data_IF_644213369953
#
_entry.id   IF_644213369953
#
_cell.length_a   1.000
_cell.length_b   1.000
_cell.length_c   1.000
_cell.angle_alpha   90.00
_cell.angle_beta   90.00
_cell.angle_gamma   90.00
#
_symmetry.space_group_name_H-M   'P 1'
#
loop_
_entity.id
_entity.type
_entity.pdbx_description
1 polymer ?
#
# COMPACT_ATOMS: atom_id res chain seq x y z
N UNK A 1 -40.06 15.13 5.40
CA UNK A 1 -38.69 14.44 5.59
C UNK A 1 -37.82 15.71 5.91
N UNK A 2 -37.25 15.41 7.38
CA UNK A 2 -36.56 17.30 7.36
C UNK A 2 -35.62 16.70 8.93
N UNK A 3 -35.18 15.98 9.02
CA UNK A 3 -34.24 15.26 10.13
C UNK A 3 -33.17 16.52 10.10
N UNK A 4 -33.07 17.40 11.38
CA UNK A 4 -31.89 18.36 11.67
C UNK A 4 -30.72 17.80 11.49
N UNK A 5 -29.82 19.06 11.23
CA UNK A 5 -28.14 18.84 11.74
C UNK A 5 -27.52 17.69 12.74
N UNK A 6 -28.11 17.25 13.67
CA UNK A 6 -27.78 16.73 15.14
C UNK A 6 -28.30 15.28 14.57
N UNK A 7 -29.33 14.54 13.98
CA UNK A 7 -29.87 13.29 13.03
C UNK A 7 -28.59 13.01 12.27
N UNK A 8 -28.16 14.14 11.17
CA UNK A 8 -27.62 13.79 9.65
C UNK A 8 -26.46 13.68 10.61
N UNK A 9 -25.97 14.23 11.29
CA UNK A 9 -24.40 14.06 12.09
C UNK A 9 -24.39 12.58 12.61
N UNK A 10 -25.74 12.38 13.45
CA UNK A 10 -25.16 11.05 14.04
C UNK A 10 -25.61 10.00 13.25
N UNK A 11 -26.19 9.50 11.93
CA UNK A 11 -26.18 9.01 10.94
C UNK A 11 -25.17 8.78 9.95
N UNK A 12 -24.38 9.70 10.54
CA UNK A 12 -23.41 9.63 9.39
C UNK A 12 -22.09 9.49 10.43
N UNK A 13 -21.93 9.40 11.32
CA UNK A 13 -21.23 8.90 12.59
C UNK A 13 -21.26 7.21 12.80
N UNK A 14 -22.84 7.12 13.14
CA UNK A 14 -22.76 5.70 12.91
C UNK A 14 -22.42 5.07 11.22
N UNK A 15 -22.76 5.25 10.57
CA UNK A 15 -22.29 5.16 9.09
C UNK A 15 -20.64 4.56 8.99
N UNK A 16 -20.35 5.67 9.31
CA UNK A 16 -18.71 5.29 9.31
C UNK A 16 -18.55 4.17 10.65
N UNK A 17 -18.93 4.27 11.17
CA UNK A 17 -18.67 3.03 12.61
C UNK A 17 -19.01 2.16 12.05
N UNK A 18 -19.81 1.68 11.46
CA UNK A 18 -20.35 0.42 10.49
C UNK A 18 -19.64 0.32 9.45
N UNK A 19 -18.73 1.35 8.66
CA UNK A 19 -18.06 1.00 7.98
C UNK A 19 -16.76 0.56 7.79
N UNK A 20 -16.26 0.70 9.65
CA UNK A 20 -14.82 0.76 10.48
C UNK A 20 -15.15 -0.98 11.20
N UNK A 21 -16.17 -1.35 11.22
CA UNK A 21 -16.63 -2.58 11.42
C UNK A 21 -16.98 -3.72 10.48
N UNK A 22 -17.52 -3.26 8.97
CA UNK A 22 -17.37 -4.35 8.20
C UNK A 22 -16.22 -5.04 7.29
N UNK A 23 -16.14 -5.90 8.09
CA UNK A 23 -14.99 -7.06 7.50
C UNK A 23 -13.79 -7.45 8.27
N UNK A 24 -13.77 -8.65 8.40
CA UNK A 24 -13.40 -9.92 8.58
C UNK A 24 -11.55 -9.73 8.13
N UNK A 25 -10.27 -9.22 8.54
CA UNK A 25 -9.18 -8.83 7.86
C UNK A 25 -9.24 -7.84 7.00
N UNK A 26 -8.63 -6.60 7.56
CA UNK A 26 -8.38 -5.45 6.30
C UNK A 26 -7.43 -6.22 5.45
N UNK A 27 -7.84 -5.96 4.14
CA UNK A 27 -7.07 -6.55 3.00
C UNK A 27 -6.09 -5.32 2.89
N UNK A 28 -6.48 -4.38 3.14
CA UNK A 28 -5.68 -3.52 3.43
C UNK A 28 -4.54 -3.49 3.30
N UNK A 29 -4.58 -4.20 5.59
CA UNK A 29 -3.32 -4.74 6.19
C UNK A 29 -3.22 -5.39 5.97
N UNK A 30 -3.09 -6.47 5.28
CA UNK A 30 -3.05 -7.45 4.24
C UNK A 30 -1.79 -7.10 3.41
N UNK A 31 -2.49 -5.91 2.68
CA UNK A 31 -1.34 -5.50 1.48
C UNK A 31 -0.35 -5.13 2.03
N UNK A 32 -0.34 -3.82 3.30
CA UNK A 32 0.46 -3.16 3.72
C UNK A 32 1.74 -3.99 4.40
N UNK A 33 0.97 -4.94 4.74
CA UNK A 33 2.32 -6.42 5.41
C UNK A 33 2.65 -6.48 3.90
N UNK A 34 2.10 -7.39 2.65
CA UNK A 34 2.76 -7.59 1.55
C UNK A 34 3.73 -6.14 0.98
N UNK A 35 4.01 -5.12 1.79
CA UNK A 35 4.58 -4.27 0.91
C UNK A 35 6.02 -4.24 1.85
N UNK A 36 6.77 -5.15 1.59
CA UNK A 36 8.54 -5.77 2.19
C UNK A 36 9.55 -5.59 0.95
N UNK A 37 9.16 -5.10 -0.12
CA UNK A 37 10.41 -4.89 -1.09
C UNK A 37 10.01 -3.30 -1.44
N UNK A 38 11.41 -2.45 -1.08
CA UNK A 38 11.24 -1.45 -0.93
C UNK A 38 13.13 -1.19 -1.86
N UNK A 39 12.47 0.27 -3.02
CA UNK A 39 13.72 0.28 -3.20
C UNK A 39 14.91 1.14 -2.41
N UNK A 40 16.23 1.15 -2.24
CA UNK A 40 16.81 1.71 -1.56
C UNK A 40 17.01 3.22 -2.03
N UNK A 41 17.12 3.71 -3.17
CA UNK A 41 17.59 4.30 -4.24
C UNK A 41 16.80 5.72 -4.16
N UNK A 42 14.93 5.17 -4.52
CA UNK A 42 13.95 6.18 -4.80
C UNK A 42 12.81 6.30 -3.62
N UNK A 43 13.26 5.15 -2.64
CA UNK A 43 12.48 4.51 -1.38
C UNK A 43 10.39 4.11 -1.52
N UNK A 44 10.61 4.17 -3.13
CA UNK A 44 9.61 3.12 -3.61
C UNK A 44 9.00 2.08 -3.01
N UNK A 45 7.81 1.63 -2.30
CA UNK A 45 7.53 0.04 -1.89
C UNK A 45 6.72 -0.40 -2.81
N UNK A 46 7.38 -1.95 -3.27
CA UNK A 46 6.66 -2.49 -3.60
C UNK A 46 5.80 -3.77 -3.09
N UNK A 47 4.96 -4.37 -3.34
CA UNK A 47 4.06 -5.49 -2.99
C UNK A 47 5.41 -7.13 -3.16
N UNK A 48 5.07 -8.01 -1.99
CA UNK A 48 6.06 -8.90 -2.24
C UNK A 48 5.93 -9.65 -2.86
N UNK A 49 4.91 -9.85 -3.97
CA UNK A 49 4.52 -10.37 -4.82
C UNK A 49 5.27 -9.79 -6.21
N UNK A 50 6.02 -8.51 -6.03
CA UNK A 50 5.81 -8.45 -7.08
C UNK A 50 7.40 -8.99 -7.61
N UNK A 51 7.32 -10.06 -8.57
CA UNK A 51 8.54 -10.44 -9.52
C UNK A 51 9.65 -9.73 -9.39
N UNK A 52 10.56 -10.52 -9.59
CA UNK A 52 12.08 -9.71 -9.95
C UNK A 52 12.35 -9.12 -11.39
N UNK A 53 11.29 -9.41 -12.40
CA UNK A 53 10.91 -8.47 -13.54
C UNK A 53 10.81 -6.93 -13.16
N UNK A 54 9.80 -6.88 -12.36
CA UNK A 54 9.38 -5.30 -12.18
C UNK A 54 10.23 -4.59 -10.99
N UNK A 55 10.86 -5.18 -10.12
CA UNK A 55 12.07 -4.88 -9.69
C UNK A 55 12.94 -4.21 -10.72
N UNK A 56 13.72 -5.28 -11.90
CA UNK A 56 14.55 -4.35 -12.84
C UNK A 56 13.75 -3.61 -13.61
N UNK A 57 12.61 -3.59 -14.39
CA UNK A 57 11.76 -2.31 -15.12
C UNK A 57 12.39 -0.84 -14.06
N UNK A 58 12.05 -1.14 -13.22
CA UNK A 58 12.32 0.07 -12.00
C UNK A 58 13.68 0.51 -11.81
N UNK A 59 14.47 -0.46 -11.77
CA UNK A 59 16.00 -0.36 -11.56
C UNK A 59 16.59 0.52 -13.06
N UNK A 60 15.77 -0.28 -14.21
CA UNK A 60 16.25 0.12 -15.78
C UNK A 60 15.68 1.94 -15.87
N UNK A 61 14.54 1.68 -15.57
CA UNK A 61 13.49 3.06 -15.99
C UNK A 61 14.20 4.21 -14.89
N UNK A 62 13.82 3.82 -13.90
CA UNK A 62 14.47 4.93 -13.13
C UNK A 62 15.59 5.59 -12.52
N UNK A 63 16.47 4.04 -12.41
CA UNK A 63 17.81 4.25 -12.04
C UNK A 63 18.65 3.51 -12.86
N UNK A 64 19.32 3.86 -14.62
CA UNK A 64 19.82 3.34 -15.50
C UNK A 64 21.43 3.42 -14.88
N UNK A 65 21.88 4.32 -14.00
CA UNK A 65 23.69 4.27 -13.43
C UNK A 65 23.28 3.22 -12.42
N UNK A 66 22.73 2.78 -11.89
CA UNK A 66 22.72 1.63 -10.46
C UNK A 66 21.79 0.82 -10.60
N UNK A 67 23.10 -0.42 -10.22
CA UNK A 67 22.55 -2.01 -10.79
C UNK A 67 21.37 -2.54 -9.59
N UNK A 68 20.76 -4.05 -10.22
CA UNK A 68 19.74 -3.87 -9.51
C UNK A 68 19.79 -4.30 -7.97
N UNK A 69 21.09 -4.68 -7.29
CA UNK A 69 21.35 -5.04 -6.42
C UNK A 69 21.71 -3.93 -5.62
N UNK A 70 22.04 -2.23 -5.79
CA UNK A 70 21.92 -1.01 -5.23
C UNK A 70 20.60 -0.98 -5.15
N UNK A 71 19.78 -1.41 -6.11
CA UNK A 71 18.20 -0.83 -6.22
C UNK A 71 17.43 -1.08 -4.89
N UNK A 72 17.54 -2.81 -4.64
CA UNK A 72 17.36 -4.06 -4.10
C UNK A 72 18.17 -5.07 -3.80
N UNK A 73 18.75 -4.24 -2.31
CA UNK A 73 20.49 -5.31 -1.41
C UNK A 73 19.39 -6.53 -1.55
N UNK A 74 18.02 -6.64 -1.09
CA UNK A 74 17.27 -7.77 -0.97
C UNK A 74 17.13 -9.15 -1.38
N UNK A 75 17.02 -8.46 -2.74
CA UNK A 75 16.70 -9.42 -3.74
C UNK A 75 18.53 -10.25 -4.40
N UNK A 76 19.33 -10.13 -3.64
CA UNK A 76 20.58 -10.64 -3.51
C UNK A 76 20.43 -11.88 -2.90
N UNK A 77 20.45 -12.85 -3.78
CA UNK A 77 20.50 -14.60 -3.27
C UNK A 77 21.69 -14.90 -3.08
#
# INVERSE_FOLDING_TARGET
MGGGNAQKSKMARERNLEKLKGGKGSQLEANKKAMNIQCKICMQTFICTTSEAKCKEHAEAKHPKSDLVQCFPHLKQ
#
